data_IF_665883532242
#
_entry.id   IF_665883532242
#
_cell.length_a   1.000
_cell.length_b   1.000
_cell.length_c   1.000
_cell.angle_alpha   90.00
_cell.angle_beta   90.00
_cell.angle_gamma   90.00
#
_symmetry.space_group_name_H-M   'P 1'
#
loop_
_entity.id
_entity.type
_entity.pdbx_description
1 polymer ?
#
# COMPACT_ATOMS: atom_id res chain seq x y z
N UNK A 1 -17.80 7.32 15.75
CA UNK A 1 -17.50 8.38 14.20
C UNK A 1 -16.23 9.38 14.55
N UNK A 2 -15.81 9.76 15.70
CA UNK A 2 -14.51 10.71 15.89
C UNK A 2 -13.23 9.79 15.72
N UNK A 3 -13.24 8.30 15.71
CA UNK A 3 -11.50 7.40 15.27
C UNK A 3 -11.64 7.58 14.45
N UNK A 4 -12.55 7.73 13.11
CA UNK A 4 -12.42 7.28 11.67
C UNK A 4 -11.80 8.09 10.86
N UNK A 5 -12.26 9.85 11.58
CA UNK A 5 -11.57 10.54 11.14
C UNK A 5 -10.30 11.27 11.36
N UNK A 6 -9.68 10.70 12.49
CA UNK A 6 -8.55 10.60 12.91
C UNK A 6 -7.50 10.04 11.72
N UNK A 7 -7.70 8.71 11.29
CA UNK A 7 -7.26 8.35 10.51
C UNK A 7 -7.78 7.90 8.98
N UNK A 8 -8.14 9.11 8.30
CA UNK A 8 -9.10 9.49 6.77
C UNK A 8 -7.66 9.35 5.87
N UNK A 9 -6.47 10.44 6.66
CA UNK A 9 -5.50 10.44 5.79
C UNK A 9 -4.90 9.11 5.62
N UNK A 10 -4.63 8.03 6.28
CA UNK A 10 -4.17 6.74 6.31
C UNK A 10 -5.14 6.30 5.55
N UNK A 11 -6.34 6.42 5.14
CA UNK A 11 -7.52 5.57 4.19
C UNK A 11 -7.22 5.93 3.14
N UNK A 12 -6.82 7.14 3.19
CA UNK A 12 -7.16 7.90 1.84
C UNK A 12 -5.56 7.40 1.26
N UNK A 13 -4.28 7.18 1.53
CA UNK A 13 -3.34 6.83 1.32
C UNK A 13 -3.16 5.56 1.00
N UNK A 14 -3.69 4.56 1.59
CA UNK A 14 -3.78 3.02 1.49
C UNK A 14 -5.09 3.12 0.22
N UNK A 15 -5.67 3.37 0.34
CA UNK A 15 -7.03 3.64 -0.79
C UNK A 15 -6.02 3.66 -2.28
N UNK A 16 -5.46 5.10 -2.29
CA UNK A 16 -4.76 5.31 -3.62
C UNK A 16 -3.81 4.47 -4.07
N UNK A 17 -2.55 3.77 -3.23
CA UNK A 17 -1.81 3.26 -3.96
C UNK A 17 -2.36 1.67 -3.77
N UNK A 18 -3.45 0.76 -3.33
CA UNK A 18 -4.19 0.16 -3.73
C UNK A 18 -4.42 0.14 -5.41
N UNK A 19 -5.50 1.30 -5.71
CA UNK A 19 -5.63 1.71 -7.15
C UNK A 19 -5.08 1.46 -8.34
N UNK A 20 -3.67 2.12 -7.06
CA UNK A 20 -2.68 2.05 -8.51
C UNK A 20 -2.23 1.05 -8.70
N UNK A 21 -1.84 0.01 -7.77
CA UNK A 21 -1.44 -1.32 -7.90
C UNK A 21 -2.47 -1.92 -8.23
N UNK A 22 -3.84 -1.99 -8.34
CA UNK A 22 -5.35 -2.72 -9.30
C UNK A 22 -5.08 -2.12 -10.75
N UNK A 23 -4.71 -0.94 -10.83
CA UNK A 23 -4.79 -0.38 -12.66
C UNK A 23 -3.49 -0.94 -13.23
N UNK A 24 -2.66 -1.35 -12.29
CA UNK A 24 -1.34 -1.90 -13.13
C UNK A 24 -1.18 -3.24 -13.36
N UNK A 25 -1.99 -4.02 -12.81
CA UNK A 25 -2.69 -5.38 -12.63
C UNK A 25 -3.36 -5.65 -14.33
N UNK A 26 -4.45 -4.30 -14.29
CA UNK A 26 -5.47 -4.56 -15.34
C UNK A 26 -4.67 -3.88 -16.36
N UNK A 27 -3.35 -3.42 -16.37
CA UNK A 27 -2.23 -2.91 -17.64
C UNK A 27 -1.74 -4.44 -17.82
N UNK A 28 -0.68 -4.92 -17.44
CA UNK A 28 -0.23 -5.59 -17.22
C UNK A 28 0.28 -6.77 -15.97
N UNK A 29 -0.54 -7.83 -16.11
CA UNK A 29 -0.47 -9.02 -14.64
C UNK A 29 1.39 -8.83 -14.03
N UNK A 30 2.50 -8.78 -15.22
CA UNK A 30 3.73 -9.08 -14.87
C UNK A 30 4.48 -7.90 -14.55
N UNK A 31 3.91 -6.24 -14.91
CA UNK A 31 4.39 -5.65 -14.54
C UNK A 31 3.67 -5.11 -12.92
N UNK A 32 1.96 -5.59 -12.61
CA UNK A 32 1.95 -5.48 -11.56
C UNK A 32 2.64 -6.21 -10.15
N UNK A 33 2.99 -7.55 -10.89
CA UNK A 33 3.65 -7.93 -9.75
C UNK A 33 4.74 -7.64 -9.29
N UNK A 34 5.47 -6.66 -9.99
CA UNK A 34 6.51 -6.32 -9.81
C UNK A 34 6.21 -4.92 -9.18
N UNK A 35 5.45 -4.42 -8.96
CA UNK A 35 4.77 -2.99 -8.60
C UNK A 35 4.42 -3.25 -7.10
N UNK A 36 3.55 -4.22 -6.94
CA UNK A 36 3.21 -5.05 -5.96
C UNK A 36 4.18 -6.00 -5.02
N UNK A 37 5.29 -6.34 -5.31
CA UNK A 37 6.56 -6.70 -5.05
C UNK A 37 7.20 -5.76 -4.43
N UNK A 38 7.26 -4.59 -4.98
CA UNK A 38 8.19 -3.50 -4.68
C UNK A 38 7.80 -2.99 -3.23
N UNK A 39 6.37 -2.20 -3.83
CA UNK A 39 5.67 -2.13 -2.52
C UNK A 39 5.73 -2.71 -0.64
N UNK A 40 5.72 -4.42 -1.47
CA UNK A 40 5.40 -5.42 0.10
C UNK A 40 7.11 -5.50 0.71
N UNK A 41 7.93 -5.52 -0.50
CA UNK A 41 9.61 -5.31 0.25
C UNK A 41 10.09 -3.83 0.74
N UNK A 42 9.28 -2.66 0.18
CA UNK A 42 9.63 -1.46 0.81
C UNK A 42 8.70 -1.89 2.74
N UNK A 43 7.54 -2.11 2.57
CA UNK A 43 6.76 -2.44 3.72
C UNK A 43 8.01 -3.25 4.95
N UNK A 44 8.09 -4.50 3.94
CA UNK A 44 8.85 -5.30 4.76
C UNK A 44 10.14 -4.42 5.54
N UNK A 45 10.96 -4.08 4.47
CA UNK A 45 12.04 -3.50 5.39
C UNK A 45 11.46 -2.22 6.09
N UNK A 46 10.51 -1.19 6.17
CA UNK A 46 10.11 -0.42 6.64
C UNK A 46 9.70 -1.26 8.69
N UNK A 47 8.79 -2.42 8.36
CA UNK A 47 8.58 -2.73 9.31
C UNK A 47 9.38 -3.75 10.35
N UNK A 48 10.36 -4.09 9.61
CA UNK A 48 12.22 -4.71 10.31
C UNK A 48 12.41 -2.81 10.92
N UNK A 49 13.17 -2.42 10.64
CA UNK A 49 13.47 -0.55 10.74
C UNK A 49 12.61 -0.38 12.42
N UNK A 50 11.28 -0.65 11.65
CA UNK A 50 10.15 0.64 13.24
C UNK A 50 9.20 -0.70 12.98
N UNK A 51 9.39 -1.98 13.85
CA UNK A 51 8.52 -2.82 14.42
C UNK A 51 7.68 -2.50 15.07
N UNK A 52 6.25 -2.84 14.21
CA UNK A 52 5.17 -2.29 15.25
C UNK A 52 4.45 -2.73 16.69
N UNK A 53 5.08 -2.17 17.85
CA UNK A 53 4.63 -2.63 18.83
C UNK A 53 3.18 -3.53 19.10
#
# INVERSE_FOLDING_TARGET
MKKILEHIEDILIFSGLFLIVLATFLVNKIIGLYVLGAVLFGLGIHFTKYPPR
#
